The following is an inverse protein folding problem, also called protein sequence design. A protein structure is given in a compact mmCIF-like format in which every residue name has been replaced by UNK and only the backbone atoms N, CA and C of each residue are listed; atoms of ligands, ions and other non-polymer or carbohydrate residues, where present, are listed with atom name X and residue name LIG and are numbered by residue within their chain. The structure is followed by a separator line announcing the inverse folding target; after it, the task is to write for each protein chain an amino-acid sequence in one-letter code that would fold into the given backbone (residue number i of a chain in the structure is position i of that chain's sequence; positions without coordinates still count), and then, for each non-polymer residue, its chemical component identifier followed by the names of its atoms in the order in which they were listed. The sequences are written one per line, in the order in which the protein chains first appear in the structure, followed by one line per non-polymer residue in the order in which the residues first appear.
data_IF_968186325564
#
_entry.id   IF_968186325564
#
_cell.length_a   1.000
_cell.length_b   1.000
_cell.length_c   1.000
_cell.angle_alpha   90.00
_cell.angle_beta   90.00
_cell.angle_gamma   90.00
#
_symmetry.space_group_name_H-M   'P 1'
#
loop_
_entity.id
_entity.type
_entity.pdbx_description
1 polymer ?
#
# COMPACT_ATOMS: atom_id res chain seq x y z
N UNK A 1 -13.66 2.54 -9.88
CA UNK A 1 -12.59 2.56 -10.56
C UNK A 1 -12.24 3.32 -8.91
N UNK A 2 -11.24 2.95 -8.77
CA UNK A 2 -10.24 3.74 -7.28
C UNK A 2 -9.60 4.73 -8.20
N UNK A 3 -10.11 5.62 -8.71
CA UNK A 3 -9.27 6.48 -9.18
C UNK A 3 -8.26 7.46 -8.02
N UNK A 4 -7.15 6.85 -8.33
CA UNK A 4 -5.98 7.50 -6.98
C UNK A 4 -6.57 9.28 -6.70
N UNK A 5 -7.08 9.67 -5.66
CA UNK A 5 -6.88 11.19 -6.00
C UNK A 5 -5.99 12.14 -6.13
N UNK A 6 -5.14 11.64 -5.44
CA UNK A 6 -3.51 12.25 -6.22
C UNK A 6 -3.71 12.97 -7.87
N UNK A 7 -3.69 11.80 -8.81
CA UNK A 7 -4.00 12.10 -10.01
C UNK A 7 -4.74 12.91 -10.50
N UNK A 8 -6.07 12.86 -9.70
CA UNK A 8 -7.09 13.71 -10.16
C UNK A 8 -6.87 14.58 -9.63
N UNK A 9 -6.25 15.19 -8.36
CA UNK A 9 -5.64 16.59 -8.00
C UNK A 9 -4.87 17.04 -9.08
N UNK A 10 -3.58 16.48 -9.23
CA UNK A 10 -2.88 16.94 -10.27
C UNK A 10 -3.48 17.20 -11.46
N UNK A 11 -4.59 16.53 -12.20
CA UNK A 11 -5.01 16.69 -13.26
C UNK A 11 -5.83 17.50 -13.25
N UNK A 12 -6.84 18.70 -12.29
CA UNK A 12 -7.01 19.35 -11.64
C UNK A 12 -6.60 20.91 -11.50
N UNK A 13 -5.33 20.61 -11.37
CA UNK A 13 -4.27 21.98 -10.72
C UNK A 13 -3.76 22.33 -12.89
N UNK A 14 -3.86 21.44 -13.52
CA UNK A 14 -3.74 21.96 -15.06
C UNK A 14 -4.48 23.23 -15.65
N UNK A 15 -5.18 22.93 -14.78
CA UNK A 15 -6.79 24.27 -15.58
C UNK A 15 -6.69 25.70 -14.27
N UNK A 16 -6.82 24.96 -13.16
CA UNK A 16 -7.41 25.47 -11.91
C UNK A 16 -6.10 25.93 -10.57
N UNK A 17 -6.47 26.89 -10.16
CA UNK A 17 -5.57 27.21 -8.70
C UNK A 17 -6.23 26.30 -7.60
N UNK A 18 -5.59 26.01 -7.02
CA UNK A 18 -5.93 25.10 -5.68
C UNK A 18 -5.45 25.73 -4.35
N UNK A 19 -5.59 25.33 -3.11
CA UNK A 19 -4.90 25.20 -1.92
C UNK A 19 -4.60 24.10 -1.48
N UNK A 20 -3.00 23.46 -1.28
CA UNK A 20 -2.58 22.38 -0.49
C UNK A 20 -3.07 22.21 0.92
N UNK A 21 -4.02 21.40 1.47
CA UNK A 21 -3.92 21.53 3.13
C UNK A 21 -3.16 20.48 3.78
N UNK A 22 -2.46 21.10 4.85
CA UNK A 22 -1.36 19.66 5.29
C UNK A 22 -1.55 20.33 6.60
N UNK A 23 -1.85 18.90 7.34
CA UNK A 23 -1.75 18.38 8.66
C UNK A 23 -0.33 18.14 9.53
N UNK A 24 0.35 19.12 10.11
CA UNK A 24 1.26 19.99 10.08
C UNK A 24 2.01 19.16 11.44
N UNK A 25 0.94 19.49 12.32
CA UNK A 25 1.26 18.78 13.56
C UNK A 25 -0.25 18.48 14.39
N UNK A 26 -0.26 17.39 15.52
CA UNK A 26 -1.07 17.12 15.56
C UNK A 26 -1.14 16.84 17.31
N UNK A 27 -1.83 16.46 18.15
CA UNK A 27 -1.98 16.18 19.71
C UNK A 27 -3.41 15.80 20.28
N UNK A 28 -3.18 14.91 20.95
CA UNK A 28 -3.91 13.48 21.36
C UNK A 28 -4.94 12.93 20.48
N UNK A 29 -6.04 12.06 20.41
CA UNK A 29 -6.28 11.64 19.35
C UNK A 29 -7.23 12.22 18.16
N UNK A 30 -6.99 11.98 16.84
CA UNK A 30 -6.95 13.14 15.69
C UNK A 30 -7.32 12.09 14.48
N UNK A 31 -7.83 12.06 13.93
CA UNK A 31 -8.65 11.12 12.67
C UNK A 31 -6.89 10.83 11.72
N UNK A 32 -6.07 11.85 11.01
CA UNK A 32 -4.86 11.61 10.67
C UNK A 32 -4.01 12.50 10.90
N UNK A 33 -3.00 11.82 10.84
CA UNK A 33 -1.26 12.41 11.54
C UNK A 33 -0.74 13.46 10.44
N UNK A 34 0.38 14.12 11.09
CA UNK A 34 1.24 14.67 10.08
C UNK A 34 1.67 14.35 9.14
N UNK A 35 1.83 15.05 7.97
CA UNK A 35 1.63 14.68 6.39
C UNK A 35 0.74 14.29 5.47
N UNK A 36 -0.22 14.67 6.32
CA UNK A 36 -1.94 14.04 5.76
C UNK A 36 -2.15 15.51 4.68
N UNK A 37 -2.65 15.31 3.32
CA UNK A 37 -2.80 16.11 2.39
C UNK A 37 -4.46 16.20 2.10
N UNK A 38 -5.06 17.36 1.52
CA UNK A 38 -6.40 17.81 0.82
C UNK A 38 -6.13 18.45 0.15
N UNK A 39 -6.08 18.63 -1.11
CA UNK A 39 -6.34 19.71 -2.21
C UNK A 39 -7.62 20.16 -2.60
N UNK A 40 -7.76 21.49 -2.45
CA UNK A 40 -9.07 22.49 -2.41
C UNK A 40 -8.98 22.77 -3.53
N UNK A 41 -9.85 22.93 -4.61
CA UNK A 41 -10.78 23.93 -5.29
C UNK A 41 -11.37 24.66 -5.61
N UNK A 42 -11.86 25.69 -6.06
CA UNK A 42 -12.97 26.57 -5.85
C UNK A 42 -14.13 25.70 -5.53
N UNK A 43 -14.83 25.03 -6.16
CA UNK A 43 -16.08 24.26 -6.53
C UNK A 43 -15.41 22.38 -6.28
N UNK A 44 -14.74 21.89 -5.74
CA UNK A 44 -13.77 20.53 -5.91
C UNK A 44 -12.60 20.33 -4.75
N UNK A 45 -12.48 18.67 -4.33
CA UNK A 45 -11.61 18.86 -3.11
C UNK A 45 -10.94 16.98 -3.52
N UNK A 46 -10.33 16.80 -3.23
CA UNK A 46 -9.39 15.95 -3.72
C UNK A 46 -8.37 15.22 -2.28
N UNK A 47 -8.47 13.97 -1.58
CA UNK A 47 -7.79 13.76 -0.42
C UNK A 47 -8.53 13.96 0.62
N UNK A 48 -8.25 13.94 1.60
CA UNK A 48 -9.17 14.13 2.89
C UNK A 48 -7.75 13.90 4.14
N UNK A 49 -8.60 14.87 5.08
CA UNK A 49 -7.51 15.52 6.04
C UNK A 49 -7.97 14.61 7.21
N UNK A 50 -9.27 14.01 7.52
CA UNK A 50 -10.09 13.22 8.55
C UNK A 50 -11.49 12.96 8.60
N UNK A 51 -12.27 14.06 7.85
CA UNK A 51 -13.69 13.82 7.81
C UNK A 51 -14.30 14.66 8.91
N UNK A 52 -15.40 14.76 8.38
CA UNK A 52 -16.26 15.60 9.44
C UNK A 52 -16.33 17.60 9.75
N UNK A 53 -16.53 18.21 11.09
CA UNK A 53 -16.37 19.55 11.07
C UNK A 53 -14.78 20.06 10.63
N UNK A 54 -13.88 19.29 10.56
CA UNK A 54 -12.68 19.76 10.75
C UNK A 54 -12.25 19.85 9.48
N UNK A 55 -12.84 19.38 8.47
CA UNK A 55 -12.77 19.29 7.03
C UNK A 55 -13.69 20.46 6.49
N UNK A 56 -15.17 20.74 6.86
CA UNK A 56 -15.65 21.54 6.57
C UNK A 56 -15.22 23.02 6.68
N UNK A 57 -14.49 23.31 7.85
CA UNK A 57 -13.91 24.30 8.62
C UNK A 57 -12.50 24.98 7.44
N UNK A 58 -11.75 23.62 7.36
CA UNK A 58 -10.57 23.72 6.44
C UNK A 58 -10.88 24.16 4.74
N UNK A 59 -12.00 23.38 4.39
CA UNK A 59 -12.90 23.69 3.15
C UNK A 59 -13.05 25.18 2.81
N UNK A 60 -13.58 25.28 4.39
CA UNK A 60 -14.24 26.77 4.13
C UNK A 60 -12.71 28.27 4.22
N UNK A 61 -12.05 27.71 4.87
CA UNK A 61 -10.97 28.36 4.96
C UNK A 61 -9.94 28.60 4.10
N UNK A 62 -10.12 27.42 2.92
CA UNK A 62 -9.04 27.25 1.88
C UNK A 62 -9.69 28.17 0.74
N UNK A 63 -11.37 28.32 0.40
CA UNK A 63 -11.91 28.73 -0.47
C UNK A 63 -11.57 30.45 0.12
N UNK A 64 -11.50 30.60 0.87
CA UNK A 64 -11.51 32.41 1.17
C UNK A 64 -10.10 32.34 1.48
N UNK A 65 -9.45 31.94 0.97
CA UNK A 65 -7.96 31.97 1.00
C UNK A 65 -8.00 31.75 -0.69
N UNK A 66 -8.26 30.92 -1.65
CA UNK A 66 -8.38 31.72 -3.25
C UNK A 66 -9.00 32.40 -3.62
N UNK A 67 -10.18 32.89 -2.69
CA UNK A 67 -10.51 34.45 -3.11
C UNK A 67 -10.07 35.71 -2.72
N UNK A 68 -8.86 35.53 -2.28
CA UNK A 68 -7.87 36.56 -1.57
C UNK A 68 -8.54 37.48 -0.43
N UNK A 69 -9.75 36.58 0.05
CA UNK A 69 -10.70 36.81 1.72
C UNK A 69 -10.03 36.60 2.81
N UNK A 70 -8.40 36.25 2.96
CA UNK A 70 -8.10 36.11 4.45
C UNK A 70 -6.75 35.79 3.44
N UNK A 71 -5.49 36.01 4.37
CA UNK A 71 -3.83 35.78 3.98
C UNK A 71 -3.23 34.86 5.40
N UNK A 72 -4.43 34.32 6.10
CA UNK A 72 -4.26 33.42 7.18
C UNK A 72 -3.80 31.79 6.61
N UNK A 73 -2.41 31.39 6.66
CA UNK A 73 -1.76 30.24 6.12
C UNK A 73 -2.05 28.99 7.09
N UNK A 74 -1.95 29.47 8.35
CA UNK A 74 -1.94 28.29 9.55
C UNK A 74 -3.59 28.45 10.04
N UNK A 75 -3.80 27.29 11.01
CA UNK A 75 -4.74 27.16 11.37
C UNK A 75 -4.75 26.08 12.37
N UNK A 76 -4.91 26.51 13.56
CA UNK A 76 -4.92 25.24 15.01
C UNK A 76 -6.44 25.11 15.36
N UNK A 77 -6.75 23.92 15.57
CA UNK A 77 -8.24 23.58 15.73
C UNK A 77 -8.22 22.74 16.73
N UNK A 78 -9.16 22.68 18.19
CA UNK A 78 -8.99 21.85 19.30
C UNK A 78 -10.58 21.02 18.37
N UNK A 79 -10.37 19.44 18.86
CA UNK A 79 -11.28 19.12 18.25
C UNK A 79 -11.65 18.52 19.33
N UNK A 80 -13.29 18.06 19.18
CA UNK A 80 -14.20 17.71 20.77
C UNK A 80 -15.58 17.99 20.33
N UNK A 81 -16.49 17.98 21.60
CA UNK A 81 -17.83 17.65 21.18
C UNK A 81 -18.60 19.35 21.08
N UNK A 82 -17.28 20.56 21.57
CA UNK A 82 -17.49 21.59 20.88
C UNK A 82 -17.57 21.84 19.06
N UNK A 83 -17.20 21.16 18.35
CA UNK A 83 -17.21 20.91 17.13
C UNK A 83 -17.86 19.73 16.47
N UNK A 84 -18.65 19.51 17.34
CA UNK A 84 -19.58 18.04 16.79
C UNK A 84 -18.85 16.83 16.18
N UNK A 85 -17.17 16.70 16.77
CA UNK A 85 -16.71 15.60 17.11
C UNK A 85 -15.95 14.67 17.99
N UNK A 86 -15.65 13.44 17.88
CA UNK A 86 -15.70 12.34 18.70
C UNK A 86 -14.34 12.34 19.06
N UNK A 87 -13.35 12.91 18.36
CA UNK A 87 -11.87 13.08 18.28
C UNK A 87 -11.95 13.93 19.55
N UNK A 88 -10.80 13.99 20.66
CA UNK A 88 -10.51 15.00 21.37
C UNK A 88 -9.24 15.79 21.58
N UNK A 89 -8.53 15.71 20.51
CA UNK A 89 -7.10 16.18 20.33
C UNK A 89 -7.48 17.57 19.86
N UNK A 90 -6.08 18.08 19.22
CA UNK A 90 -5.84 19.36 18.52
C UNK A 90 -4.97 19.01 17.02
N UNK A 91 -5.54 19.61 16.01
CA UNK A 91 -4.74 19.89 14.97
C UNK A 91 -4.31 21.28 14.42
N UNK A 92 -2.66 21.13 13.95
CA UNK A 92 -2.47 22.51 12.92
C UNK A 92 -2.47 21.74 11.71
N UNK A 93 -3.42 22.86 10.63
CA UNK A 93 -3.09 23.03 9.62
C UNK A 93 -2.39 24.58 9.05
N UNK A 94 -1.42 23.45 7.94
CA UNK A 94 -0.69 24.94 6.94
C UNK A 94 -1.99 24.67 5.78
N UNK A 95 -1.99 25.96 4.98
CA UNK A 95 -2.55 26.10 3.75
C UNK A 95 -1.71 26.71 2.72
N UNK A 96 -1.47 25.95 1.77
CA UNK A 96 -0.44 26.56 0.50
C UNK A 96 -1.40 26.65 -0.76
N UNK A 97 -1.36 28.39 -1.18
CA UNK A 97 -2.18 28.10 -2.66
C UNK A 97 -0.71 27.60 -4.10
N UNK A 98 -1.49 26.76 -4.56
CA UNK A 98 -0.95 26.32 -5.36
C UNK A 98 -1.27 26.28 -6.80
N UNK A 99 -0.97 25.80 -7.67
CA UNK A 99 -1.19 25.58 -9.54
C UNK A 99 -0.06 24.92 -9.67
N UNK A 100 -0.19 25.19 -11.43
CA UNK A 100 0.55 24.10 -12.20
C UNK A 100 1.70 24.27 -12.13
N UNK A 101 2.19 25.45 -11.90
CA UNK A 101 4.00 25.27 -11.67
C UNK A 101 4.16 24.54 -10.61
N UNK A 102 3.39 23.91 -9.49
CA UNK A 102 3.78 23.38 -8.62
C UNK A 102 3.56 22.08 -8.94
N UNK A 103 3.03 21.52 -9.95
CA UNK A 103 3.09 19.99 -10.73
C UNK A 103 4.31 18.92 -10.16
N UNK A 104 5.40 19.60 -10.13
CA UNK A 104 6.37 18.36 -10.36
C UNK A 104 6.70 18.51 -8.88
N UNK A 105 6.99 19.42 -8.10
CA UNK A 105 6.77 19.33 -6.69
C UNK A 105 5.57 18.59 -5.68
N UNK A 106 4.53 18.94 -6.23
CA UNK A 106 3.43 18.54 -5.79
C UNK A 106 3.13 16.73 -6.06
N UNK A 107 3.58 16.45 -7.18
CA UNK A 107 3.50 15.07 -7.81
C UNK A 107 4.69 14.35 -6.69
N UNK A 108 6.01 14.74 -6.61
CA UNK A 108 6.71 14.01 -5.15
C UNK A 108 6.47 14.08 -4.04
N UNK A 109 5.44 15.34 -3.55
CA UNK A 109 5.45 15.10 -2.04
C UNK A 109 3.83 14.48 -1.89
N UNK A 110 3.21 14.09 -2.96
CA UNK A 110 1.98 14.10 -2.84
C UNK A 110 2.17 12.31 -3.12
N UNK A 111 2.66 11.51 -4.04
CA UNK A 111 3.13 10.40 -3.97
C UNK A 111 4.04 9.86 -2.88
N UNK A 112 3.28 8.90 -2.26
CA UNK A 112 4.12 8.22 -1.19
C UNK A 112 4.82 7.22 -2.04
N UNK A 113 6.40 6.74 -1.48
CA UNK A 113 6.85 5.64 -1.67
C UNK A 113 6.49 4.46 -1.52
N UNK A 114 6.40 3.74 -2.70
CA UNK A 114 5.77 2.47 -2.83
C UNK A 114 6.67 1.45 -2.52
N UNK A 115 6.81 0.70 -1.21
CA UNK A 115 6.98 -0.71 -1.15
C UNK A 115 7.24 -1.91 -1.95
N UNK A 116 8.14 -2.41 -2.81
CA UNK A 116 7.90 -3.13 -3.99
C UNK A 116 7.50 -4.63 -3.36
N UNK A 117 6.75 -4.76 -4.08
CA UNK A 117 5.94 -6.34 -3.70
C UNK A 117 6.18 -7.32 -4.66
N UNK A 118 6.56 -9.06 -4.65
CA UNK A 118 6.17 -9.48 -5.58
C UNK A 118 5.00 -10.79 -5.22
N UNK A 119 4.23 -11.06 -6.17
CA UNK A 119 2.95 -11.70 -5.97
C UNK A 119 3.47 -12.86 -6.83
N UNK A 120 3.95 -14.18 -6.39
CA UNK A 120 4.00 -15.62 -6.84
C UNK A 120 2.05 -16.08 -6.83
N UNK A 121 1.71 -16.45 -8.21
CA UNK A 121 0.13 -17.05 -8.36
C UNK A 121 -0.90 -16.30 -8.91
N UNK A 122 -1.00 -16.37 -10.10
CA UNK A 122 -2.77 -15.64 -10.52
C UNK A 122 -3.74 -16.35 -10.11
N UNK A 123 -4.28 -17.25 -9.39
CA UNK A 123 -5.53 -17.59 -8.85
C UNK A 123 -6.07 -16.80 -8.21
N UNK A 124 -7.31 -17.22 -8.09
CA UNK A 124 -8.29 -16.44 -7.35
C UNK A 124 -7.88 -15.93 -5.88
N UNK A 125 -7.25 -16.31 -5.08
CA UNK A 125 -6.34 -15.61 -4.25
C UNK A 125 -5.21 -14.36 -4.35
N UNK A 126 -4.59 -14.61 -5.50
CA UNK A 126 -3.62 -13.42 -6.09
C UNK A 126 -4.64 -12.35 -6.41
N UNK A 127 -5.59 -12.50 -7.26
CA UNK A 127 -6.45 -11.82 -8.03
C UNK A 127 -7.16 -10.90 -6.29
N UNK A 128 -7.85 -11.49 -5.84
CA UNK A 128 -8.45 -10.82 -4.30
C UNK A 128 -7.27 -10.34 -3.78
N UNK A 129 -5.82 -10.67 -3.82
CA UNK A 129 -4.94 -9.54 -3.10
C UNK A 129 -4.66 -8.13 -3.95
N UNK A 130 -4.26 -8.38 -5.59
CA UNK A 130 -4.64 -7.72 -6.34
C UNK A 130 -5.15 -6.01 -5.90
N UNK A 131 -6.37 -6.66 -6.04
CA UNK A 131 -7.88 -5.96 -5.52
C UNK A 131 -7.54 -5.40 -4.38
N UNK A 132 -7.12 -5.60 -3.14
CA UNK A 132 -7.00 -5.42 -1.98
C UNK A 132 -5.76 -4.49 -1.69
N UNK A 133 -4.87 -4.60 -2.09
CA UNK A 133 -3.32 -4.38 -2.70
C UNK A 133 -3.37 -2.84 -3.57
N UNK A 134 -3.82 -2.96 -4.58
CA UNK A 134 -4.27 -1.70 -5.68
C UNK A 134 -3.74 -0.32 -4.50
N UNK A 135 -4.47 0.02 -3.31
CA UNK A 135 -5.06 1.22 -2.97
C UNK A 135 -4.17 1.20 -1.82
N UNK A 136 -3.25 0.51 -1.41
CA UNK A 136 -2.26 0.17 -0.79
C UNK A 136 -0.61 0.78 -1.09
N UNK A 137 -0.05 0.75 -0.32
CA UNK A 137 1.62 1.69 -0.39
C UNK A 137 2.59 0.45 -1.27
N UNK A 138 2.13 -0.24 -1.65
CA UNK A 138 2.69 -1.46 -2.25
C UNK A 138 2.82 -0.88 -4.06
N UNK A 139 3.96 -1.20 -4.59
CA UNK A 139 3.97 -1.43 -5.95
C UNK A 139 4.33 -3.40 -6.28
N UNK A 140 3.02 -3.59 -7.05
CA UNK A 140 3.06 -5.16 -7.35
C UNK A 140 3.20 -5.48 -8.40
N UNK A 141 4.42 -7.07 -8.74
CA UNK A 141 4.79 -7.47 -9.62
C UNK A 141 4.17 -9.03 -9.43
N UNK A 142 3.09 -9.11 -10.40
CA UNK A 142 2.21 -10.54 -10.19
C UNK A 142 2.85 -11.04 -11.38
N UNK A 143 3.46 -12.69 -10.53
CA UNK A 143 3.98 -13.44 -11.62
C UNK A 143 3.20 -15.01 -11.53
N UNK A 144 2.82 -15.30 -12.82
CA UNK A 144 2.81 -16.88 -12.51
C UNK A 144 3.17 -17.70 -14.10
N UNK A 145 3.12 -18.94 -13.94
CA UNK A 145 3.55 -19.50 -15.02
C UNK A 145 2.58 -19.64 -16.22
N UNK A 146 1.66 -19.59 -16.28
CA UNK A 146 0.74 -19.65 -16.95
C UNK A 146 0.35 -18.12 -18.03
N UNK A 147 0.61 -17.91 -19.16
CA UNK A 147 0.34 -17.35 -20.31
C UNK A 147 -0.50 -16.60 -20.71
N UNK A 148 -1.80 -16.27 -19.64
CA UNK A 148 -3.03 -16.25 -20.05
C UNK A 148 -3.82 -15.90 -18.69
N UNK A 149 -3.01 -16.47 -17.56
CA UNK A 149 -4.01 -16.38 -15.75
C UNK A 149 -4.56 -14.92 -15.48
N UNK A 150 -3.71 -14.03 -15.89
CA UNK A 150 -4.07 -12.47 -16.03
C UNK A 150 -5.72 -12.18 -16.17
N UNK A 151 -6.30 -11.18 -15.84
CA UNK A 151 -7.31 -10.87 -16.16
C UNK A 151 -7.39 -9.73 -17.30
N UNK A 152 -7.89 -9.22 -18.36
CA UNK A 152 -7.73 -8.54 -19.38
C UNK A 152 -7.76 -7.04 -18.43
N UNK A 153 -8.26 -6.80 -17.58
CA UNK A 153 -8.74 -5.61 -16.55
C UNK A 153 -7.75 -5.72 -14.99
N UNK A 154 -6.41 -5.65 -15.35
CA UNK A 154 -5.57 -5.20 -14.67
C UNK A 154 -5.58 -4.44 -13.93
N UNK A 155 -5.58 -3.77 -12.74
CA UNK A 155 -5.88 -2.28 -11.94
C UNK A 155 -4.26 -1.99 -12.00
N UNK A 156 -4.35 -0.25 -12.30
CA UNK A 156 -3.25 0.53 -12.66
C UNK A 156 -2.25 0.30 -11.48
N UNK A 157 -0.90 -0.15 -11.96
CA UNK A 157 0.09 -0.06 -10.80
C UNK A 157 0.75 -1.48 -10.46
N UNK A 158 0.19 -2.51 -11.06
CA UNK A 158 0.39 -3.88 -11.05
C UNK A 158 1.09 -4.12 -12.48
N UNK A 159 2.08 -4.59 -12.30
CA UNK A 159 2.81 -5.23 -13.11
C UNK A 159 2.98 -6.62 -13.73
N UNK A 160 2.45 -7.15 -14.56
CA UNK A 160 2.08 -8.72 -14.86
C UNK A 160 3.01 -9.94 -15.32
N UNK A 161 3.97 -10.43 -15.31
CA UNK A 161 4.73 -11.12 -15.57
C UNK A 161 4.51 -12.34 -15.76
N UNK A 162 4.58 -13.54 -17.27
CA UNK A 162 4.95 -14.79 -17.36
C UNK A 162 6.06 -14.98 -17.28
N UNK A 163 6.12 -15.79 -16.37
CA UNK A 163 7.53 -16.29 -15.76
C UNK A 163 7.71 -17.96 -15.80
N UNK A 164 8.36 -18.70 -16.90
CA UNK A 164 8.07 -20.17 -16.86
C UNK A 164 9.97 -20.55 -16.96
N UNK A 165 10.85 -21.19 -16.10
CA UNK A 165 10.08 -21.61 -15.20
C UNK A 165 9.78 -20.02 -14.10
N UNK A 166 8.78 -20.35 -12.90
CA UNK A 166 7.97 -18.88 -12.22
C UNK A 166 9.18 -18.95 -11.28
N UNK A 167 10.50 -19.25 -11.33
CA UNK A 167 10.92 -18.95 -9.87
C UNK A 167 12.55 -18.03 -10.80
N UNK A 168 12.74 -18.11 -11.75
CA UNK A 168 13.45 -17.59 -12.40
C UNK A 168 13.19 -16.03 -12.22
N UNK A 169 12.12 -15.37 -11.95
CA UNK A 169 11.78 -13.89 -11.64
C UNK A 169 12.33 -13.24 -10.60
N UNK A 170 12.44 -14.62 -9.73
CA UNK A 170 13.24 -14.45 -8.39
C UNK A 170 14.34 -13.31 -8.50
N UNK A 171 15.17 -13.48 -9.52
CA UNK A 171 16.40 -12.81 -9.57
C UNK A 171 16.36 -11.41 -10.21
N UNK A 172 15.35 -10.96 -10.58
CA UNK A 172 15.24 -10.22 -11.22
C UNK A 172 14.20 -8.84 -10.38
N UNK A 173 13.88 -9.24 -9.30
CA UNK A 173 12.88 -8.48 -8.18
C UNK A 173 13.64 -7.37 -7.57
N UNK A 174 12.99 -5.89 -7.73
CA UNK A 174 13.62 -5.03 -6.79
C UNK A 174 14.49 -5.45 -5.56
N UNK A 175 15.26 -4.56 -5.06
CA UNK A 175 16.07 -4.60 -3.30
C UNK A 175 15.08 -4.32 -2.80
N UNK A 176 14.67 -4.68 -1.68
CA UNK A 176 13.51 -4.41 -0.51
C UNK A 176 12.41 -5.12 -0.86
N UNK A 177 12.12 -5.99 -1.75
CA UNK A 177 10.91 -6.56 -2.24
C UNK A 177 10.33 -7.86 -1.44
N UNK A 178 9.04 -7.26 -0.61
CA UNK A 178 8.58 -8.25 0.26
C UNK A 178 7.66 -9.99 -1.10
N UNK A 179 8.22 -10.59 -0.73
CA UNK A 179 7.29 -11.89 -1.85
C UNK A 179 6.05 -12.53 -1.00
N UNK A 180 4.98 -12.75 -1.68
CA UNK A 180 4.04 -13.53 -1.69
C UNK A 180 4.29 -14.67 -2.39
N UNK A 181 4.53 -16.34 -1.69
CA UNK A 181 3.94 -17.17 -2.24
C UNK A 181 2.57 -17.83 -2.79
N UNK A 182 1.88 -18.14 -3.81
CA UNK A 182 0.71 -18.91 -3.85
C UNK A 182 0.08 -18.75 -4.87
N UNK A 183 1.18 -20.02 -5.85
CA UNK A 183 0.82 -20.64 -6.86
C UNK A 183 0.04 -22.07 -7.10
N UNK A 184 -0.24 -22.42 -8.13
CA UNK A 184 -1.45 -23.64 -8.23
C UNK A 184 -0.54 -24.90 -7.96
N UNK A 185 0.93 -25.29 -8.05
CA UNK A 185 1.53 -25.85 -7.74
C UNK A 185 2.84 -26.06 -6.39
N UNK A 186 2.72 -27.45 -5.82
CA UNK A 186 3.41 -27.53 -4.54
C UNK A 186 4.97 -27.41 -4.91
N UNK A 187 4.98 -27.65 -6.04
CA UNK A 187 6.37 -27.90 -6.70
C UNK A 187 6.83 -26.32 -6.90
N UNK A 188 6.01 -26.03 -7.37
CA UNK A 188 6.69 -24.00 -8.00
C UNK A 188 7.00 -23.05 -6.77
N UNK A 189 5.80 -23.50 -6.02
CA UNK A 189 6.21 -22.91 -4.52
C UNK A 189 7.40 -23.57 -3.72
N UNK A 190 7.94 -24.28 -3.84
CA UNK A 190 8.96 -24.74 -2.85
C UNK A 190 10.53 -24.01 -3.81
N UNK A 191 10.04 -23.98 -5.35
CA UNK A 191 11.44 -23.60 -5.99
C UNK A 191 11.60 -22.10 -6.16
N UNK A 192 10.70 -21.81 -5.79
CA UNK A 192 10.26 -19.84 -5.24
C UNK A 192 11.03 -19.88 -4.08
N UNK A 193 10.49 -21.00 -2.88
CA UNK A 193 10.96 -20.70 -1.56
C UNK A 193 12.30 -20.52 -1.84
N UNK A 194 13.17 -21.72 -2.73
CA UNK A 194 14.07 -22.22 -2.80
C UNK A 194 15.44 -20.96 -3.24
N UNK A 195 14.46 -20.61 -4.30
CA UNK A 195 14.82 -18.99 -4.95
C UNK A 195 15.21 -17.99 -4.21
N UNK A 196 14.25 -17.85 -3.34
CA UNK A 196 13.98 -16.55 -2.19
C UNK A 196 15.50 -16.83 -1.54
N UNK A 197 15.31 -18.06 -0.82
CA UNK A 197 16.33 -18.41 0.16
C UNK A 197 17.63 -18.13 0.00
N UNK A 198 17.91 -18.27 -1.29
CA UNK A 198 19.51 -18.13 -1.59
C UNK A 198 19.44 -16.39 -1.98
N UNK A 199 18.40 -16.19 -2.92
CA UNK A 199 18.64 -14.53 -3.12
C UNK A 199 18.93 -13.78 -1.29
N UNK A 200 18.46 -14.46 -0.56
CA UNK A 200 17.84 -13.77 0.80
C UNK A 200 20.01 -14.01 1.14
N UNK A 201 19.97 -15.47 1.05
CA UNK A 201 21.46 -15.62 1.59
C UNK A 201 22.66 -14.76 0.85
N UNK A 202 22.28 -14.50 -0.13
CA UNK A 202 23.19 -13.89 -0.98
C UNK A 202 23.31 -12.08 -0.29
N UNK A 203 22.51 -11.80 -0.75
CA UNK A 203 21.76 -10.25 -0.97
C UNK A 203 21.13 -9.33 0.11
N UNK A 204 20.79 -10.72 1.24
CA UNK A 204 19.72 -10.04 2.22
C UNK A 204 18.81 -9.06 2.35
N UNK A 205 18.18 -8.62 1.20
CA UNK A 205 17.19 -8.06 0.20
C UNK A 205 15.50 -8.19 0.37
N UNK A 206 15.09 -9.52 0.85
CA UNK A 206 14.06 -9.46 1.00
C UNK A 206 13.61 -9.30 2.42
N UNK A 207 12.61 -8.54 2.70
CA UNK A 207 12.33 -8.15 4.07
C UNK A 207 11.26 -9.27 4.74
N UNK A 208 10.59 -9.97 3.20
CA UNK A 208 9.76 -10.54 3.99
C UNK A 208 9.28 -11.96 2.85
N UNK A 209 9.58 -12.71 3.38
CA UNK A 209 8.60 -14.36 2.23
C UNK A 209 7.69 -14.72 2.97
N UNK A 210 6.61 -14.81 2.28
CA UNK A 210 5.41 -15.22 2.76
C UNK A 210 4.96 -16.16 1.78
N UNK A 211 4.48 -17.50 2.35
CA UNK A 211 3.60 -18.52 1.85
C UNK A 211 2.72 -19.10 2.43
N UNK A 212 1.91 -19.15 1.29
CA UNK A 212 0.28 -19.38 1.28
C UNK A 212 0.81 -21.29 1.82
N UNK A 213 -0.36 -21.74 2.84
CA UNK A 213 -0.35 -23.27 2.95
C UNK A 213 -0.74 -23.53 4.60
N UNK A 214 -1.17 -24.43 4.91
CA UNK A 214 -1.22 -25.30 5.72
C UNK A 214 -0.25 -25.45 6.61
N UNK A 215 -0.10 -25.62 8.41
CA UNK A 215 1.13 -25.77 9.04
C UNK A 215 1.95 -27.02 8.66
N UNK A 216 0.64 -28.26 7.73
CA UNK A 216 0.96 -29.78 7.66
C UNK A 216 2.19 -29.34 5.93
N UNK A 217 1.27 -28.62 5.33
CA UNK A 217 2.47 -28.25 3.78
C UNK A 217 3.76 -27.72 4.32
N UNK A 218 4.08 -26.91 5.20
CA UNK A 218 5.32 -26.10 5.60
C UNK A 218 5.86 -27.11 6.40
N UNK A 219 5.57 -27.86 7.32
CA UNK A 219 6.47 -28.99 7.93
C UNK A 219 7.12 -29.86 7.00
N UNK A 220 6.41 -30.18 5.53
CA UNK A 220 7.49 -31.49 4.50
C UNK A 220 7.82 -30.40 3.51
N UNK A 221 7.86 -29.07 3.63
CA UNK A 221 8.53 -27.73 2.97
C UNK A 221 9.72 -27.80 3.96
N UNK A 222 9.63 -27.64 4.98
CA UNK A 222 10.83 -27.44 6.25
C UNK A 222 11.53 -28.70 6.21
N UNK A 223 11.54 -30.16 6.51
CA UNK A 223 11.95 -31.16 5.80
C UNK A 223 12.93 -30.75 4.53
N UNK A 224 12.17 -30.90 3.18
CA UNK A 224 12.94 -30.66 2.04
C UNK A 224 14.01 -29.55 1.88
N UNK A 225 14.04 -28.45 2.94
CA UNK A 225 14.79 -27.56 2.84
C UNK A 225 15.86 -28.28 3.41
N UNK A 226 15.92 -28.84 4.72
CA UNK A 226 16.80 -29.10 5.35
C UNK A 226 17.92 -30.35 4.95
N UNK A 227 17.31 -31.12 3.79
CA UNK A 227 17.31 -32.32 3.23
C UNK A 227 18.68 -31.47 1.96
N UNK A 228 18.23 -30.54 1.34
CA UNK A 228 18.67 -29.54 0.39
C UNK A 228 20.08 -28.85 1.20
N UNK A 229 19.99 -28.64 2.56
CA UNK A 229 21.27 -28.28 3.41
C UNK A 229 20.69 -26.25 3.95
N UNK A 230 19.69 -25.78 3.91
CA UNK A 230 19.55 -25.14 4.57
C UNK A 230 19.19 -25.01 5.96
N UNK A 231 19.67 -24.17 6.76
CA UNK A 231 19.65 -23.87 7.83
C UNK A 231 18.37 -23.52 9.11
N UNK A 232 17.95 -24.06 10.16
CA UNK A 232 16.72 -23.88 10.73
C UNK A 232 16.54 -21.96 10.69
N UNK A 233 17.39 -21.27 10.76
CA UNK A 233 17.55 -19.70 10.84
C UNK A 233 17.22 -19.31 9.71
N UNK A 234 18.05 -19.89 7.99
CA UNK A 234 17.33 -19.15 6.86
C UNK A 234 15.70 -20.05 6.58
N UNK A 235 15.70 -20.76 6.97
CA UNK A 235 14.07 -21.68 7.64
C UNK A 235 13.00 -20.89 7.72
N UNK A 236 13.68 -20.44 9.05
CA UNK A 236 12.35 -19.35 9.85
C UNK A 236 12.52 -17.97 9.13
N UNK A 237 13.48 -17.56 8.33
CA UNK A 237 12.88 -16.53 7.14
C UNK A 237 11.66 -16.31 6.49
N UNK A 238 11.44 -17.96 6.29
CA UNK A 238 9.62 -18.15 5.82
C UNK A 238 8.52 -17.91 6.72
N UNK A 239 7.46 -17.43 6.18
CA UNK A 239 6.13 -17.01 6.74
C UNK A 239 5.15 -18.10 6.20
N UNK A 240 4.98 -19.20 7.11
CA UNK A 240 4.02 -20.03 7.08
C UNK A 240 2.96 -20.35 7.97
N UNK A 241 1.94 -20.91 8.21
CA UNK A 241 0.69 -19.79 7.27
C UNK A 241 0.98 -18.36 7.03
N UNK A 242 1.19 -17.87 6.01
CA UNK A 242 1.00 -16.56 5.77
C UNK A 242 -0.73 -15.70 6.00
N UNK A 243 -0.45 -14.15 6.54
CA UNK A 243 -1.87 -13.75 7.08
C UNK A 243 -1.68 -13.66 8.64
N UNK A 244 -2.33 -12.44 8.93
CA UNK A 244 -2.72 -12.41 10.65
C UNK A 244 -3.33 -13.50 11.25
N UNK A 245 -2.68 -13.72 12.59
CA UNK A 245 -3.51 -14.93 13.28
C UNK A 245 -5.05 -14.64 13.71
N UNK A 246 -6.25 -15.40 13.87
CA UNK A 246 -7.34 -15.05 14.41
C UNK A 246 -8.24 -14.59 13.49
N UNK A 247 -8.07 -14.31 12.03
CA UNK A 247 -8.93 -14.22 11.11
C UNK A 247 -9.24 -15.80 10.49
N UNK A 248 -10.44 -16.13 10.62
CA UNK A 248 -10.77 -17.64 10.22
C UNK A 248 -11.69 -17.56 9.04
N UNK A 249 -10.90 -18.28 7.74
CA UNK A 249 -11.92 -18.48 6.61
C UNK A 249 -10.77 -18.80 5.53
N UNK A 250 -11.50 -19.30 4.55
CA UNK A 250 -10.73 -19.96 3.40
C UNK A 250 -11.04 -19.32 2.31
N UNK A 251 -11.85 -18.48 2.09
CA UNK A 251 -12.34 -17.96 1.28
C UNK A 251 -11.21 -16.79 0.34
N UNK A 252 -10.66 -16.89 -0.51
CA UNK A 252 -9.87 -15.52 -1.13
C UNK A 252 -9.46 -14.40 -0.82
N UNK A 253 -11.01 -13.51 -0.38
CA UNK A 253 -11.03 -12.33 0.13
C UNK A 253 -10.37 -12.02 1.49
N UNK A 254 -10.66 -13.10 2.20
CA UNK A 254 -10.42 -13.33 3.69
C UNK A 254 -9.25 -13.15 3.52
N UNK A 255 -8.70 -14.28 2.81
CA UNK A 255 -6.98 -14.38 3.09
C UNK A 255 -6.57 -13.41 2.63
N UNK A 256 -6.72 -12.61 1.65
CA UNK A 256 -6.34 -11.17 1.10
C UNK A 256 -6.31 -10.07 2.30
N UNK A 257 -7.24 -10.12 3.02
CA UNK A 257 -7.05 -9.38 4.19
C UNK A 257 -6.67 -9.67 4.99
N UNK A 258 -6.48 -10.47 5.27
CA UNK A 258 -5.21 -11.52 6.75
C UNK A 258 -4.01 -11.05 6.06
N UNK A 259 -3.32 -11.59 4.64
CA UNK A 259 -1.97 -11.15 4.09
C UNK A 259 -2.01 -9.78 4.38
N UNK A 260 -2.74 -8.63 3.70
CA UNK A 260 -2.60 -7.36 3.70
C UNK A 260 -2.44 -6.53 5.04
N UNK A 261 -2.92 -6.97 5.97
CA UNK A 261 -3.24 -6.61 7.37
C UNK A 261 -1.53 -7.18 7.62
N UNK A 262 -1.44 -8.52 7.30
CA UNK A 262 0.18 -9.11 7.79
C UNK A 262 1.07 -7.85 7.16
N UNK A 263 1.53 -7.41 5.76
CA UNK A 263 1.83 -7.05 5.21
C UNK A 263 2.20 -5.35 5.93
N UNK A 264 1.26 -4.56 6.07
CA UNK A 264 1.09 -3.28 6.70
C UNK A 264 1.81 -3.52 8.32
N UNK A 265 1.82 -4.42 9.26
CA UNK A 265 2.54 -4.74 10.25
C UNK A 265 3.84 -4.28 10.33
N UNK A 266 4.48 -4.78 8.59
CA UNK A 266 5.87 -4.74 8.70
C UNK A 266 6.33 -3.73 7.70
N UNK A 267 5.86 -2.62 7.48
CA UNK A 267 6.08 -1.21 6.88
C UNK A 267 6.78 -0.55 7.58
#
# INVERSE_FOLDING_TARGET
MSVNWIEQALQGLNTDKAVLVTVQATQGSVPRGPGTHMVVFAEAEQGTIGGGHLEFQALAHARLLLKGQTEQIHLHQVLGPSLGQCCGGAVDLVFEQVSAADLPRLRLQLTPPRTPLALFGGGHVGKALVHTLVNLPFAVRWVDSRDEIFPADVPDGVDCEHSNPVQAAVADLAPGSRVLIMSFSHAEDLDIVIACLKRQKERGDLPFVGLIGSKTKWATFRHRLEDRGFTAQEIDHITCPIGVPGITGKEPEVIAVAVAAQLLQTL
#
